data_IF_928843164977
#
_entry.id   IF_928843164977
#
_cell.length_a   1.000
_cell.length_b   1.000
_cell.length_c   1.000
_cell.angle_alpha   90.00
_cell.angle_beta   90.00
_cell.angle_gamma   90.00
#
_symmetry.space_group_name_H-M   'P 1'
#
loop_
_entity.id
_entity.type
_entity.pdbx_description
1 polymer ?
#
# COMPACT_ATOMS: atom_id res chain seq x y z
N UNK A 1 -15.43 8.63 16.93
CA UNK A 1 -15.82 7.97 15.95
C UNK A 1 -14.41 6.94 15.72
N UNK A 2 -14.38 5.39 15.97
CA UNK A 2 -13.42 5.09 16.13
C UNK A 2 -12.88 4.22 15.17
N UNK A 3 -14.07 4.50 14.05
CA UNK A 3 -13.72 3.84 13.10
C UNK A 3 -12.72 4.18 11.74
N UNK A 4 -12.51 5.50 11.88
CA UNK A 4 -11.50 6.09 11.08
C UNK A 4 -9.91 5.60 11.30
N UNK A 5 -9.64 4.86 12.79
CA UNK A 5 -8.56 4.75 13.26
C UNK A 5 -8.20 3.82 12.45
N UNK A 6 -8.43 2.59 12.71
CA UNK A 6 -8.09 1.25 12.57
C UNK A 6 -7.87 1.10 10.77
N UNK A 7 -8.26 2.02 9.82
CA UNK A 7 -8.20 1.63 8.23
C UNK A 7 -6.76 3.16 8.17
N UNK A 8 -6.55 3.78 8.80
CA UNK A 8 -5.56 4.58 8.88
C UNK A 8 -4.08 3.70 8.89
N UNK A 9 -3.82 3.26 9.92
CA UNK A 9 -2.62 2.39 10.45
C UNK A 9 -2.28 1.28 9.35
N UNK A 10 -3.40 0.45 8.81
CA UNK A 10 -3.86 -0.63 7.91
C UNK A 10 -2.91 0.27 6.23
N UNK A 11 -3.81 1.20 5.78
CA UNK A 11 -3.11 2.09 4.66
C UNK A 11 -1.76 2.50 5.13
N UNK A 12 -1.04 2.89 5.61
CA UNK A 12 0.45 3.33 5.99
C UNK A 12 1.25 2.14 5.68
N UNK A 13 0.60 1.24 7.00
CA UNK A 13 1.57 -0.22 6.71
C UNK A 13 2.28 -0.63 5.11
N UNK A 14 0.52 -0.76 5.16
CA UNK A 14 0.38 -1.44 3.51
C UNK A 14 0.97 -0.68 1.92
N UNK A 15 1.44 0.56 2.03
CA UNK A 15 2.36 2.12 1.66
C UNK A 15 4.16 1.32 1.54
N UNK A 16 3.96 1.20 3.29
CA UNK A 16 5.36 1.09 3.56
C UNK A 16 5.91 -0.42 3.26
N UNK A 17 5.11 -1.49 3.50
CA UNK A 17 5.71 -2.64 3.07
C UNK A 17 5.66 -2.86 1.76
N UNK A 18 4.66 -2.33 0.84
CA UNK A 18 4.37 -2.20 -0.71
C UNK A 18 5.74 -1.71 -1.08
N UNK A 19 6.17 -0.16 -0.74
CA UNK A 19 7.59 0.21 -1.04
C UNK A 19 9.07 -0.73 -1.02
N UNK A 20 9.02 -1.00 0.37
CA UNK A 20 9.94 -1.75 0.68
C UNK A 20 9.97 -3.20 -0.06
N UNK A 21 8.70 -4.00 -0.55
CA UNK A 21 8.87 -5.53 -1.26
C UNK A 21 9.09 -4.71 -2.80
N UNK A 22 9.18 -3.30 -3.12
CA UNK A 22 8.78 -3.02 -4.72
C UNK A 22 7.69 -3.32 -5.27
N UNK A 23 6.54 -3.32 -4.59
CA UNK A 23 4.97 -3.77 -4.94
C UNK A 23 4.22 -2.83 -5.24
N UNK A 24 4.75 -1.47 -4.39
CA UNK A 24 4.68 0.27 -4.80
C UNK A 24 5.64 0.77 -5.57
N UNK A 25 5.69 1.18 -6.45
CA UNK A 25 6.76 2.46 -6.84
C UNK A 25 6.41 3.75 -6.81
N UNK A 26 7.81 4.56 -6.04
CA UNK A 26 7.83 5.80 -6.11
C UNK A 26 9.03 6.47 -6.99
N UNK A 27 7.83 7.37 -7.51
CA UNK A 27 8.63 7.83 -8.69
C UNK A 27 8.53 9.68 -8.42
N UNK A 28 9.78 9.87 -7.53
CA UNK A 28 9.88 11.31 -7.32
C UNK A 28 8.82 11.37 -5.94
N UNK A 29 7.94 12.32 -5.95
CA UNK A 29 6.92 12.45 -5.07
C UNK A 29 5.72 11.88 -4.98
N UNK A 30 5.74 11.28 -6.26
CA UNK A 30 4.13 10.18 -6.76
C UNK A 30 4.61 8.98 -6.45
N UNK A 31 3.05 8.08 -6.25
CA UNK A 31 3.06 6.79 -5.70
C UNK A 31 2.37 6.12 -6.76
N UNK A 32 3.04 5.23 -6.88
CA UNK A 32 2.10 4.09 -8.42
C UNK A 32 1.93 2.75 -8.10
N UNK A 33 1.40 1.80 -8.96
CA UNK A 33 0.77 0.65 -8.41
C UNK A 33 0.35 0.15 -9.22
N UNK A 34 1.16 -0.88 -10.50
CA UNK A 34 0.01 -1.45 -11.20
C UNK A 34 0.44 -0.44 -12.31
N UNK A 35 0.76 0.58 -13.14
CA UNK A 35 0.99 1.56 -13.60
C UNK A 35 -0.21 2.50 -13.20
N UNK A 36 -0.61 2.43 -12.26
CA UNK A 36 -1.79 3.26 -11.90
C UNK A 36 -1.18 4.25 -10.61
N UNK A 37 -1.32 5.73 -11.07
CA UNK A 37 -1.24 6.40 -9.96
C UNK A 37 -1.70 6.76 -8.85
N UNK A 38 -1.11 6.56 -7.54
CA UNK A 38 -1.91 6.11 -6.53
C UNK A 38 -2.29 7.94 -5.47
N UNK A 39 -1.27 8.30 -5.64
CA UNK A 39 -1.31 9.80 -5.18
C UNK A 39 0.00 10.79 -5.18
N UNK A 40 0.03 11.93 -5.03
CA UNK A 40 1.61 12.71 -4.52
C UNK A 40 1.67 12.78 -3.08
N UNK A 41 3.14 11.80 -2.95
CA UNK A 41 2.80 11.63 -1.31
C UNK A 41 2.65 10.52 -0.63
N UNK A 42 2.35 10.27 0.69
CA UNK A 42 2.20 8.98 1.43
C UNK A 42 0.69 9.57 1.88
N UNK A 43 0.53 10.35 2.14
CA UNK A 43 -0.84 11.13 2.30
C UNK A 43 -2.11 11.17 1.45
N UNK A 44 -1.97 11.96 0.05
CA UNK A 44 -2.94 11.53 -0.78
C UNK A 44 -2.90 9.74 -1.41
N UNK A 45 -1.72 9.19 -1.02
CA UNK A 45 -1.99 7.55 -1.51
C UNK A 45 -3.09 7.18 -0.31
N UNK A 46 -2.86 6.90 0.60
CA UNK A 46 -3.69 6.74 1.80
C UNK A 46 -5.15 7.07 1.54
N UNK A 47 -5.37 8.22 1.30
CA UNK A 47 -6.71 8.69 0.84
C UNK A 47 -7.39 8.24 -0.56
N UNK A 48 -6.39 7.92 -1.08
CA UNK A 48 -6.93 7.02 -2.35
C UNK A 48 -7.45 5.54 -2.55
N UNK A 49 -6.52 4.78 -1.44
CA UNK A 49 -6.50 3.66 -1.03
C UNK A 49 -8.15 3.15 -0.27
N UNK A 50 -8.53 4.44 0.25
CA UNK A 50 -9.58 4.33 0.93
C UNK A 50 -10.54 4.69 -0.02
N UNK A 51 -10.49 5.04 -0.88
CA UNK A 51 -11.77 5.67 -1.44
C UNK A 51 -11.97 4.21 -2.92
N UNK A 52 -10.90 3.85 -2.71
CA UNK A 52 -10.41 2.11 -3.58
C UNK A 52 -9.85 1.08 -3.38
N UNK A 53 -11.14 0.27 -2.61
CA UNK A 53 -10.59 -0.54 -1.48
C UNK A 53 -10.26 -1.45 -2.62
N UNK A 54 -10.53 -1.76 -3.98
CA UNK A 54 -10.08 -2.62 -4.80
C UNK A 54 -8.92 -2.80 -4.92
N UNK A 55 -8.52 -1.55 -4.88
CA UNK A 55 -7.19 -1.46 -4.74
C UNK A 55 -6.18 -1.29 -3.82
N UNK A 56 -6.84 -0.91 -3.05
CA UNK A 56 -5.84 -1.92 -1.57
C UNK A 56 -6.02 -3.43 -1.25
N UNK A 57 -7.06 -3.85 -1.89
CA UNK A 57 -7.53 -4.97 -1.09
C UNK A 57 -6.08 -5.78 -2.42
N UNK A 58 -5.83 -5.66 -3.41
CA UNK A 58 -4.61 -6.13 -4.16
C UNK A 58 -3.11 -5.82 -3.97
N UNK A 59 -3.07 -4.37 -3.33
CA UNK A 59 -1.58 -4.40 -2.48
C UNK A 59 -1.47 -4.96 -1.69
N UNK A 60 -2.55 -5.26 -0.80
CA UNK A 60 -2.10 -6.08 0.21
C UNK A 60 -2.67 -7.09 0.43
N UNK A 61 -3.03 -7.97 -0.66
CA UNK A 61 -2.77 -9.55 -1.87
C UNK A 61 -1.19 -9.89 -1.88
N UNK A 62 -0.49 -8.17 -2.67
CA UNK A 62 0.75 -8.35 -2.82
C UNK A 62 1.86 -8.40 -2.07
N UNK A 63 1.50 -7.77 -0.90
CA UNK A 63 2.46 -7.58 0.00
C UNK A 63 2.49 -8.69 0.97
N UNK A 64 1.11 -9.34 1.36
CA UNK A 64 0.57 -10.79 2.26
C UNK A 64 2.03 -11.87 1.37
N UNK A 65 1.79 -11.45 0.14
CA UNK A 65 2.76 -13.11 -0.70
C UNK A 65 3.96 -12.52 -0.55
N UNK A 66 4.45 -11.67 -0.43
CA UNK A 66 6.03 -11.20 -0.86
C UNK A 66 6.42 -11.42 0.73
N UNK A 67 5.86 -10.74 1.83
CA UNK A 67 6.28 -11.69 3.33
C UNK A 67 6.16 -12.99 3.49
N UNK A 68 5.57 -13.55 3.30
CA UNK A 68 5.23 -14.70 2.95
C UNK A 68 6.27 -15.56 2.27
N UNK A 69 6.85 -15.05 1.16
CA UNK A 69 7.52 -15.57 0.52
C UNK A 69 9.52 -15.98 1.21
N UNK A 70 9.40 -14.40 1.78
CA UNK A 70 10.54 -14.10 2.72
C UNK A 70 10.77 -15.13 4.18
N UNK A 71 9.63 -15.12 4.34
CA UNK A 71 9.63 -15.94 5.46
C UNK A 71 9.91 -17.50 5.28
N UNK A 72 9.38 -17.87 4.24
CA UNK A 72 10.18 -19.81 3.45
C UNK A 72 10.95 -19.75 2.95
N UNK A 73 12.14 -18.37 2.81
CA UNK A 73 13.73 -18.38 2.27
C UNK A 73 13.97 -18.55 3.48
N UNK A 74 13.96 -18.26 4.68
CA UNK A 74 15.19 -18.22 5.97
C UNK A 74 15.40 -19.29 6.37
#
# INVERSE_FOLDING_TARGET
DIMYDEGISKTRELLDLGEQHGIVKKSGSWYEFENRKLGQGKEASKEFLRENPKVAAKIEGAVKKAVKKESEKS
#
